data_IF_748721955607
#
_entry.id   IF_748721955607
#
_cell.length_a   1.000
_cell.length_b   1.000
_cell.length_c   1.000
_cell.angle_alpha   90.00
_cell.angle_beta   90.00
_cell.angle_gamma   90.00
#
_symmetry.space_group_name_H-M   'P 1'
#
loop_
_entity.id
_entity.type
_entity.pdbx_description
1 polymer ?
#
# COMPACT_ATOMS: atom_id res chain seq x y z
N UNK A 1 -24.19 -25.69 6.76
CA UNK A 1 -23.73 -25.20 5.55
C UNK A 1 -23.30 -23.50 5.83
N UNK A 2 -21.77 -23.59 5.95
CA UNK A 2 -21.20 -22.09 6.28
C UNK A 2 -21.73 -21.53 5.32
N UNK A 3 -22.36 -20.61 5.39
CA UNK A 3 -22.22 -19.09 4.73
C UNK A 3 -20.83 -18.73 5.04
N UNK A 4 -19.79 -18.93 4.16
CA UNK A 4 -18.81 -18.18 3.71
C UNK A 4 -19.37 -17.34 3.31
N UNK A 5 -19.25 -16.03 4.05
CA UNK A 5 -19.60 -14.64 3.69
C UNK A 5 -18.61 -14.66 2.53
N UNK A 6 -19.14 -14.09 1.37
CA UNK A 6 -18.04 -13.71 -0.10
C UNK A 6 -17.06 -12.47 0.47
N UNK A 7 -15.80 -12.87 0.55
CA UNK A 7 -14.51 -11.68 1.38
C UNK A 7 -14.99 -10.96 -0.19
N UNK A 8 -15.04 -9.57 0.00
CA UNK A 8 -15.08 -8.74 -1.06
C UNK A 8 -13.92 -8.02 -0.80
N UNK A 9 -13.01 -8.21 -1.82
CA UNK A 9 -11.76 -7.59 -1.25
C UNK A 9 -11.97 -6.36 -1.79
N UNK A 10 -12.09 -5.25 -1.32
CA UNK A 10 -11.95 -3.58 -1.11
C UNK A 10 -10.77 -3.16 -2.06
N UNK A 11 -9.28 -3.72 -1.83
CA UNK A 11 -7.81 -3.19 -2.14
C UNK A 11 -8.16 -3.81 -3.56
N UNK A 12 -7.42 -2.91 -4.51
CA UNK A 12 -7.41 -3.01 -6.40
C UNK A 12 -6.05 -3.67 -5.97
N UNK A 13 -5.57 -4.15 -5.30
CA UNK A 13 -4.03 -4.20 -5.13
C UNK A 13 -3.32 -5.70 -6.23
N UNK A 14 -3.10 -5.31 -7.36
CA UNK A 14 -2.27 -6.24 -8.53
C UNK A 14 -1.10 -6.98 -8.07
N UNK A 15 -0.75 -8.58 -8.20
CA UNK A 15 0.26 -9.35 -8.20
C UNK A 15 1.39 -8.96 -8.69
N UNK A 16 1.46 -8.04 -9.58
CA UNK A 16 2.22 -7.66 -10.20
C UNK A 16 1.97 -5.71 -10.63
N UNK A 17 3.26 -5.31 -10.55
CA UNK A 17 3.48 -3.63 -11.40
C UNK A 17 4.43 -3.36 -11.90
N UNK A 18 4.32 -2.61 -13.10
CA UNK A 18 5.39 -2.44 -13.86
C UNK A 18 5.94 -1.41 -13.33
N UNK A 19 7.49 -0.55 -14.15
CA UNK A 19 7.95 0.91 -13.82
C UNK A 19 6.88 2.22 -14.09
N UNK A 20 5.96 2.21 -15.13
CA UNK A 20 4.98 2.84 -15.45
C UNK A 20 3.83 3.07 -14.65
N UNK A 21 3.93 2.10 -13.94
CA UNK A 21 2.53 1.88 -12.69
C UNK A 21 2.93 2.57 -11.34
N UNK A 22 4.37 3.06 -11.29
CA UNK A 22 4.41 3.26 -9.99
C UNK A 22 5.47 4.85 -10.23
N UNK A 23 5.27 5.30 -8.77
CA UNK A 23 6.22 7.15 -9.07
C UNK A 23 6.59 6.63 -7.54
N UNK A 24 7.91 7.53 -7.50
CA UNK A 24 9.11 7.61 -6.30
C UNK A 24 8.18 8.92 -5.46
N UNK A 25 8.18 8.34 -4.10
CA UNK A 25 7.88 9.43 -2.88
C UNK A 25 8.28 9.68 -2.32
N UNK A 26 8.68 11.15 -1.28
CA UNK A 26 8.73 11.69 -0.30
C UNK A 26 8.88 10.73 0.95
N UNK A 27 9.23 10.76 1.97
CA UNK A 27 9.05 9.97 3.03
C UNK A 27 7.53 10.56 3.76
N UNK A 28 6.68 9.32 3.91
CA UNK A 28 5.62 10.40 4.83
C UNK A 28 5.36 10.85 6.02
N UNK A 29 6.81 10.57 7.19
CA UNK A 29 6.76 11.05 8.26
C UNK A 29 7.61 12.56 8.41
N UNK A 30 8.38 12.52 7.39
CA UNK A 30 9.91 13.06 7.88
C UNK A 30 10.04 14.27 5.98
N UNK A 31 9.38 13.75 5.00
CA UNK A 31 9.46 14.67 3.40
C UNK A 31 10.85 14.49 3.31
N UNK A 32 11.79 13.57 4.05
CA UNK A 32 13.31 13.20 3.43
C UNK A 32 12.79 12.67 2.12
N UNK A 33 13.95 12.58 1.44
CA UNK A 33 14.32 11.69 0.28
C UNK A 33 15.62 10.89 -0.33
N UNK A 34 16.08 10.29 1.62
CA UNK A 34 17.30 10.01 1.29
C UNK A 34 16.65 8.45 2.06
N UNK A 35 16.91 7.29 1.66
CA UNK A 35 16.48 5.97 2.07
C UNK A 35 17.44 4.93 1.40
N UNK A 36 17.46 3.48 2.64
CA UNK A 36 17.70 2.47 1.93
C UNK A 36 17.47 1.74 1.56
N UNK A 37 17.38 0.86 0.78
CA UNK A 37 16.40 -0.15 0.08
C UNK A 37 16.69 -1.47 0.98
N UNK A 38 15.29 -2.21 1.14
CA UNK A 38 15.27 -3.40 2.12
C UNK A 38 15.03 -4.40 0.95
N UNK A 39 14.14 -4.40 0.10
CA UNK A 39 12.95 -5.22 -0.70
C UNK A 39 12.65 -5.19 -1.58
N UNK A 40 12.34 -5.77 -2.81
CA UNK A 40 11.38 -5.46 -3.97
C UNK A 40 10.56 -6.59 -3.84
N UNK A 41 9.27 -6.01 -4.25
CA UNK A 41 7.99 -6.33 -4.22
C UNK A 41 7.03 -6.52 -5.22
N UNK A 42 6.28 -7.65 -5.34
CA UNK A 42 5.35 -6.93 -6.61
C UNK A 42 5.76 -6.46 -8.02
N UNK A 43 7.13 -6.69 -8.22
CA UNK A 43 7.48 -6.39 -9.41
C UNK A 43 8.48 -4.90 -9.47
N UNK A 44 8.12 -3.72 -9.40
CA UNK A 44 8.49 -2.19 -9.33
C UNK A 44 8.32 -2.02 -8.13
N UNK A 45 7.03 -2.18 -7.27
CA UNK A 45 7.43 -1.77 -5.49
C UNK A 45 8.74 -2.37 -4.83
N UNK A 46 8.91 -1.53 -3.70
CA UNK A 46 10.30 -1.54 -3.16
C UNK A 46 10.04 -1.06 -1.73
N UNK A 47 10.53 -2.15 -0.96
CA UNK A 47 10.01 -1.24 0.29
C UNK A 47 11.61 -1.01 1.22
N UNK A 48 11.99 0.39 1.60
CA UNK A 48 12.69 0.93 1.94
C UNK A 48 12.36 1.71 3.54
N UNK A 49 13.48 1.78 3.98
CA UNK A 49 13.90 2.34 5.01
C UNK A 49 14.71 3.87 5.24
N UNK A 50 13.32 4.78 5.71
CA UNK A 50 14.21 6.65 5.45
C UNK A 50 15.34 6.62 6.17
N UNK A 51 16.21 7.30 5.79
CA UNK A 51 17.50 7.34 7.02
C UNK A 51 17.07 8.29 7.61
N UNK A 52 16.71 9.31 7.29
CA UNK A 52 15.84 10.37 8.54
C UNK A 52 15.36 10.14 9.83
N UNK A 53 14.53 9.59 9.50
CA UNK A 53 13.24 8.96 10.80
C UNK A 53 13.51 7.71 10.96
N UNK A 54 13.96 6.87 9.87
CA UNK A 54 14.00 4.82 10.36
C UNK A 54 12.33 4.95 9.82
N UNK A 55 11.44 5.63 9.50
CA UNK A 55 10.65 5.26 8.65
C UNK A 55 10.32 3.92 7.59
N UNK A 56 9.61 2.74 7.60
CA UNK A 56 9.63 1.54 6.78
C UNK A 56 8.58 1.90 5.89
N UNK A 57 8.56 2.13 4.44
CA UNK A 57 7.55 2.46 3.76
C UNK A 57 7.74 2.37 2.47
N UNK A 58 7.02 2.05 1.83
CA UNK A 58 7.24 1.45 0.27
C UNK A 58 7.65 2.84 -0.56
N UNK A 59 8.65 2.62 -1.28
CA UNK A 59 9.37 3.39 -2.89
C UNK A 59 9.90 3.05 -3.49
N UNK A 60 9.67 3.73 -5.04
CA UNK A 60 8.42 3.74 -5.64
C UNK A 60 7.05 2.69 -4.86
N UNK A 61 6.34 4.00 -5.11
CA UNK A 61 4.53 2.93 -4.86
C UNK A 61 3.53 3.50 -6.09
N UNK A 62 2.64 2.72 -5.72
CA UNK A 62 1.82 2.56 -7.12
C UNK A 62 0.88 3.86 -7.18
N UNK A 63 0.74 4.41 -8.16
CA UNK A 63 0.22 5.76 -8.87
C UNK A 63 -1.07 5.56 -8.00
N UNK A 64 -1.59 6.80 -7.29
CA UNK A 64 -3.24 6.99 -7.31
C UNK A 64 -3.19 5.28 -5.90
N UNK A 65 -2.13 5.83 -5.17
CA UNK A 65 -1.99 4.76 -3.73
C UNK A 65 -3.25 4.46 -3.24
N UNK A 66 -3.78 5.74 -2.84
CA UNK A 66 -4.94 5.54 -1.82
C UNK A 66 -6.24 4.76 -2.41
N UNK A 67 -6.46 4.81 -3.24
CA UNK A 67 -7.38 4.42 -4.65
C UNK A 67 -7.06 2.85 -4.70
N UNK A 68 -5.82 2.57 -4.85
CA UNK A 68 -5.48 1.13 -5.23
C UNK A 68 -5.56 -0.03 -3.89
N UNK A 69 -4.85 1.11 -2.63
CA UNK A 69 -4.90 0.06 -1.02
C UNK A 69 -5.73 -0.15 -0.10
N UNK A 70 -7.57 1.76 -0.29
CA UNK A 70 -8.14 1.48 0.37
C UNK A 70 -9.01 0.77 -0.40
N UNK A 71 -9.58 0.74 -1.80
CA UNK A 71 -10.09 0.36 -2.70
C UNK A 71 -11.36 1.29 -2.55
N UNK A 72 -12.53 0.69 -2.44
CA UNK A 72 -14.17 1.63 -2.70
C UNK A 72 -14.08 1.88 -1.69
N UNK A 73 -14.63 2.79 -0.79
CA UNK A 73 -14.81 3.63 0.32
C UNK A 73 -15.92 2.70 1.35
N UNK A 74 -17.05 2.46 0.61
CA UNK A 74 -18.20 1.53 1.11
C UNK A 74 -17.66 0.05 1.96
N UNK A 75 -16.77 -0.75 0.92
CA UNK A 75 -16.02 -2.16 1.48
C UNK A 75 -15.13 -1.61 1.99
N UNK A 76 -13.95 -0.71 2.10
CA UNK A 76 -13.07 -0.30 3.40
C UNK A 76 -14.07 0.26 4.92
N UNK A 77 -15.17 0.96 4.66
CA UNK A 77 -15.92 1.14 6.02
C UNK A 77 -16.71 -0.20 6.39
N UNK A 78 -16.92 -0.60 5.29
CA UNK A 78 -17.94 -2.05 6.52
C UNK A 78 -16.17 -2.95 7.21
N UNK A 79 -15.61 -3.45 6.41
CA UNK A 79 -14.53 -3.90 7.09
C UNK A 79 -14.03 -3.20 8.48
N UNK A 80 -13.75 -2.06 8.26
CA UNK A 80 -13.94 -1.05 9.65
C UNK A 80 -14.30 -1.53 10.70
N UNK A 81 -15.61 -2.06 10.72
CA UNK A 81 -16.49 -2.50 11.54
C UNK A 81 -15.97 -3.34 12.68
N UNK A 82 -15.16 -4.74 11.91
CA UNK A 82 -14.57 -5.51 11.98
C UNK A 82 -13.48 -5.53 13.35
N UNK A 83 -13.32 -3.98 13.13
CA UNK A 83 -11.79 -4.14 14.00
C UNK A 83 -12.16 -2.94 15.08
N UNK A 84 -13.16 -1.96 14.54
CA UNK A 84 -13.46 -0.59 16.01
C UNK A 84 -14.60 -0.93 16.48
N UNK A 85 -14.61 -1.86 17.38
CA UNK A 85 -15.90 -2.47 18.23
C UNK A 85 -15.98 -1.05 19.44
#
# INVERSE_FOLDING_TARGET
MDQAKEYIRGGRQKSHYSEEEVEACLCPLCSGNDYARIYRERGSLVVVQCSGCGLIYVNPRVKQAETNYWGDEKIYREEARYIFK
#
